data_IF_531842214688
#
_entry.id   IF_531842214688
#
_cell.length_a   1.000
_cell.length_b   1.000
_cell.length_c   1.000
_cell.angle_alpha   90.00
_cell.angle_beta   90.00
_cell.angle_gamma   90.00
#
_symmetry.space_group_name_H-M   'P 1'
#
loop_
_entity.id
_entity.type
_entity.pdbx_description
1 polymer ?
#
# COMPACT_ATOMS: atom_id res chain seq x y z
N UNK A 1 -23.32 -9.01 -12.39
CA UNK A 1 -23.29 -10.51 -11.55
C UNK A 1 -23.70 -10.43 -10.46
N UNK A 2 -24.19 -11.60 -9.67
CA UNK A 2 -24.80 -11.34 -8.06
C UNK A 2 -24.04 -12.23 -7.18
N UNK A 3 -23.75 -11.78 -5.90
CA UNK A 3 -23.04 -12.19 -5.21
C UNK A 3 -23.57 -13.39 -4.44
N UNK A 4 -22.69 -14.69 -4.85
CA UNK A 4 -22.83 -15.91 -4.21
C UNK A 4 -22.67 -16.88 -2.89
N UNK A 5 -21.73 -16.30 -3.11
CA UNK A 5 -20.87 -16.57 -1.28
C UNK A 5 -19.96 -15.59 -1.09
N UNK A 6 -19.53 -15.22 0.11
CA UNK A 6 -18.58 -14.49 0.39
C UNK A 6 -18.09 -15.09 1.39
N UNK A 7 -16.75 -15.12 1.86
CA UNK A 7 -15.88 -15.94 3.31
C UNK A 7 -14.89 -15.17 3.48
N UNK A 8 -14.32 -14.69 4.51
CA UNK A 8 -13.42 -14.11 5.63
C UNK A 8 -12.65 -14.70 5.91
N UNK A 9 -11.75 -14.39 5.88
CA UNK A 9 -10.52 -15.13 6.53
C UNK A 9 -9.62 -14.04 7.25
N UNK A 10 -8.64 -14.41 8.46
CA UNK A 10 -7.64 -13.90 9.10
C UNK A 10 -6.03 -14.38 8.82
N UNK A 11 -5.34 -13.69 8.78
CA UNK A 11 -4.19 -14.18 8.93
C UNK A 11 -2.86 -13.53 9.63
N UNK A 12 -2.04 -13.94 9.94
CA UNK A 12 -1.00 -13.63 10.94
C UNK A 12 0.68 -14.18 10.03
N UNK A 13 0.68 -13.31 9.54
CA UNK A 13 2.39 -13.88 8.79
C UNK A 13 3.89 -13.17 9.42
N UNK A 14 4.50 -14.23 10.06
CA UNK A 14 5.48 -13.58 10.80
C UNK A 14 6.69 -12.83 9.40
N UNK A 15 7.49 -11.75 9.94
CA UNK A 15 8.18 -11.21 9.49
C UNK A 15 10.08 -12.15 9.28
N UNK A 16 10.75 -11.77 8.31
CA UNK A 16 12.17 -12.67 8.99
C UNK A 16 13.16 -11.82 9.92
N UNK A 17 12.66 -10.42 9.42
CA UNK A 17 13.47 -9.43 10.56
C UNK A 17 12.79 -8.45 10.71
N UNK A 18 12.90 -7.67 12.06
CA UNK A 18 11.81 -6.33 12.61
C UNK A 18 12.42 -5.27 11.92
N UNK A 19 10.90 -5.07 11.22
CA UNK A 19 10.10 -3.94 10.28
C UNK A 19 10.30 -2.77 11.01
N UNK A 20 11.26 -2.13 10.41
CA UNK A 20 10.73 -0.59 11.29
C UNK A 20 9.14 0.42 10.15
N UNK A 21 8.77 0.75 11.14
CA UNK A 21 7.16 1.12 10.52
C UNK A 21 7.33 2.88 11.66
N UNK A 22 7.61 3.97 10.63
CA UNK A 22 7.67 5.05 11.73
C UNK A 22 9.09 4.62 12.28
N UNK A 23 8.97 5.35 13.84
CA UNK A 23 9.92 5.13 14.72
C UNK A 23 9.31 3.98 15.88
N UNK A 24 8.47 2.65 15.18
CA UNK A 24 8.57 1.58 15.77
C UNK A 24 8.48 0.42 15.29
N UNK A 25 8.75 -0.40 15.69
CA UNK A 25 9.47 -1.92 15.06
C UNK A 25 7.91 -3.05 14.93
N UNK A 26 7.91 -3.90 14.07
CA UNK A 26 6.87 -4.76 14.05
C UNK A 26 7.63 -6.45 13.53
N UNK A 27 7.50 -7.64 14.25
CA UNK A 27 7.88 -8.53 13.57
C UNK A 27 7.19 -9.63 13.01
N UNK A 28 5.60 -9.18 12.88
CA UNK A 28 4.63 -9.66 12.37
C UNK A 28 3.84 -8.71 11.37
N UNK A 29 3.04 -9.81 10.09
CA UNK A 29 1.74 -8.41 9.49
C UNK A 29 0.14 -9.16 9.92
N UNK A 30 -1.03 -8.78 10.24
CA UNK A 30 -1.87 -9.18 10.17
C UNK A 30 -2.77 -8.76 9.43
N UNK A 31 -4.05 -9.37 9.03
CA UNK A 31 -4.74 -8.89 7.88
C UNK A 31 -6.05 -9.79 8.07
N UNK A 32 -6.52 -9.34 6.76
CA UNK A 32 -8.39 -10.40 6.65
C UNK A 32 -7.75 -10.50 4.79
N UNK A 33 -8.69 -11.54 4.45
CA UNK A 33 -8.87 -11.99 3.32
C UNK A 33 -9.91 -11.96 2.91
N UNK A 34 -10.56 -11.64 1.66
CA UNK A 34 -12.12 -11.52 1.52
C UNK A 34 -12.26 -12.42 0.31
N UNK A 35 -13.03 -13.48 0.35
CA UNK A 35 -12.92 -14.52 -0.82
C UNK A 35 -14.13 -14.35 -1.48
N UNK A 36 -14.61 -13.85 -2.39
CA UNK A 36 -16.04 -13.94 -2.69
C UNK A 36 -15.93 -14.14 -4.30
N UNK A 37 -16.99 -14.79 -4.39
CA UNK A 37 -18.19 -15.73 -5.23
C UNK A 37 -19.06 -14.82 -6.41
N UNK A 38 -19.26 -14.48 -7.52
CA UNK A 38 -20.18 -14.28 -8.11
C UNK A 38 -20.35 -14.83 -9.73
N UNK A 39 -22.29 -14.70 -10.09
CA UNK A 39 -22.44 -15.19 -11.22
C UNK A 39 -23.55 -14.17 -11.79
N UNK A 40 -23.34 -14.36 -12.86
CA UNK A 40 -23.99 -13.70 -14.24
C UNK A 40 -25.79 -14.10 -13.68
N UNK A 41 -26.43 -15.78 -13.91
CA UNK A 41 -27.59 -15.87 -13.71
C UNK A 41 -27.11 -17.75 -12.98
N UNK A 42 -27.85 -18.31 -13.34
CA UNK A 42 -27.94 -20.39 -12.86
C UNK A 42 -27.34 -20.81 -13.83
N UNK A 43 -25.92 -21.12 -13.94
CA UNK A 43 -25.52 -21.73 -15.38
C UNK A 43 -24.58 -20.61 -16.13
N UNK A 44 -24.36 -19.66 -15.89
CA UNK A 44 -24.13 -18.36 -16.25
C UNK A 44 -22.53 -17.98 -15.90
N UNK A 45 -22.26 -16.97 -16.47
CA UNK A 45 -20.30 -16.58 -16.33
C UNK A 45 -20.27 -16.75 -14.68
N UNK A 46 -19.39 -17.31 -13.91
CA UNK A 46 -19.01 -17.33 -12.45
C UNK A 46 -17.30 -17.06 -12.63
N UNK A 47 -17.12 -16.12 -11.42
CA UNK A 47 -15.95 -15.37 -10.77
C UNK A 47 -15.79 -15.94 -9.38
N UNK A 48 -14.46 -15.98 -9.02
CA UNK A 48 -14.24 -16.22 -7.75
C UNK A 48 -13.05 -15.74 -7.55
N UNK A 49 -12.85 -14.37 -6.48
CA UNK A 49 -12.07 -13.34 -6.34
C UNK A 49 -10.71 -13.11 -4.86
N UNK A 50 -10.16 -12.99 -4.54
CA UNK A 50 -9.78 -13.03 -3.64
C UNK A 50 -8.72 -11.38 -3.28
N UNK A 51 -9.38 -10.58 -1.97
CA UNK A 51 -8.66 -9.70 -1.65
C UNK A 51 -8.10 -9.53 -0.71
N UNK A 52 -6.83 -8.66 -0.29
CA UNK A 52 -6.33 -8.49 1.03
C UNK A 52 -7.00 -7.44 1.58
N UNK A 53 -7.63 -7.37 2.82
CA UNK A 53 -7.81 -6.10 3.68
C UNK A 53 -7.16 -6.17 5.24
N UNK A 54 -6.22 -4.99 4.85
CA UNK A 54 -4.74 -5.14 6.20
C UNK A 54 -4.91 -4.00 6.61
N UNK A 55 -5.57 -3.05 7.50
CA UNK A 55 -4.70 -1.64 7.92
C UNK A 55 -3.35 -1.55 8.87
N UNK A 56 -2.78 -1.10 8.60
CA UNK A 56 -1.88 -1.21 9.30
C UNK A 56 -2.07 -0.90 10.62
N UNK A 57 -1.96 -0.97 11.42
CA UNK A 57 -2.34 -1.02 12.76
C UNK A 57 -2.47 -2.19 13.66
N UNK A 58 -2.41 -2.10 15.03
CA UNK A 58 -2.22 -3.44 16.12
C UNK A 58 -0.89 -2.56 16.97
N UNK A 59 0.09 -3.50 17.65
CA UNK A 59 0.80 -3.37 18.32
C UNK A 59 2.55 -3.56 17.98
N UNK A 60 2.96 -3.16 18.04
CA UNK A 60 5.03 -3.25 17.73
C UNK A 60 5.77 -4.12 19.07
N UNK A 61 6.73 -4.20 18.78
CA UNK A 61 7.20 -5.29 19.18
C UNK A 61 7.69 -4.69 21.25
N UNK A 62 7.45 -3.73 21.28
CA UNK A 62 7.44 -3.70 22.98
C UNK A 62 5.98 -2.81 23.36
N UNK A 63 4.69 -3.91 22.50
CA UNK A 63 3.66 -3.83 23.14
C UNK A 63 3.29 -2.20 22.89
N UNK A 64 3.52 -1.49 22.33
CA UNK A 64 2.86 -0.33 22.05
C UNK A 64 2.18 -0.11 20.72
N UNK A 65 1.15 0.57 20.82
CA UNK A 65 0.35 0.94 19.76
C UNK A 65 0.96 1.47 18.19
N UNK A 66 0.86 0.97 17.58
CA UNK A 66 1.41 1.44 16.30
C UNK A 66 0.45 3.13 15.46
N UNK A 67 1.33 3.93 15.36
CA UNK A 67 0.87 4.98 15.72
C UNK A 67 1.18 5.59 13.96
N UNK A 68 0.13 6.95 13.11
CA UNK A 68 0.94 7.13 12.20
C UNK A 68 0.44 7.02 10.59
N UNK A 69 -0.37 6.01 10.87
CA UNK A 69 -0.82 4.76 9.68
C UNK A 69 -2.05 4.49 9.57
N UNK A 70 -2.84 3.59 9.79
CA UNK A 70 -4.25 3.37 9.89
C UNK A 70 -4.86 3.91 10.43
N UNK A 71 -5.79 4.97 10.76
CA UNK A 71 -6.64 5.12 11.95
C UNK A 71 -7.70 4.23 12.35
N UNK A 72 -7.93 2.98 11.39
CA UNK A 72 -9.13 1.71 12.23
C UNK A 72 -7.86 0.60 12.36
N UNK A 73 -8.53 -0.02 13.34
CA UNK A 73 -7.95 -1.25 13.96
C UNK A 73 -8.64 -2.25 12.95
N UNK A 74 -7.36 -3.55 13.12
CA UNK A 74 -7.81 -4.68 11.99
C UNK A 74 -9.15 -5.28 12.66
N UNK A 75 -9.47 -5.07 14.26
CA UNK A 75 -10.41 -5.37 14.90
C UNK A 75 -12.20 -4.88 14.48
N UNK A 76 -11.71 -3.58 14.20
CA UNK A 76 -12.67 -2.85 13.53
C UNK A 76 -13.15 -2.96 12.37
N UNK A 77 -12.28 -3.58 11.30
CA UNK A 77 -12.70 -3.41 10.08
C UNK A 77 -13.11 -5.09 10.02
N UNK A 78 -12.42 -5.77 10.55
CA UNK A 78 -13.36 -7.73 11.07
C UNK A 78 -14.97 -7.54 11.26
N UNK A 79 -14.78 -6.63 12.58
CA UNK A 79 -16.62 -6.55 12.91
C UNK A 79 -17.59 -5.92 11.81
N UNK A 80 -16.91 -4.49 11.08
CA UNK A 80 -17.61 -4.19 10.06
C UNK A 80 -17.83 -4.74 8.69
N UNK A 81 -16.40 -6.20 8.52
CA UNK A 81 -16.72 -7.05 7.25
C UNK A 81 -17.92 -7.91 7.55
N UNK A 82 -18.03 -8.56 9.25
CA UNK A 82 -18.54 -9.48 9.57
C UNK A 82 -20.07 -9.09 9.52
N UNK A 83 -20.58 -8.11 9.42
CA UNK A 83 -21.77 -7.97 9.98
C UNK A 83 -22.49 -7.70 8.34
N UNK A 84 -21.45 -6.77 7.38
CA UNK A 84 -21.80 -6.44 5.71
C UNK A 84 -21.68 -7.48 5.03
N UNK A 85 -21.09 -9.03 5.47
CA UNK A 85 -21.32 -9.98 4.66
C UNK A 85 -22.91 -10.31 4.21
N UNK A 86 -23.58 -10.27 5.70
CA UNK A 86 -24.46 -10.77 5.81
C UNK A 86 -25.55 -10.24 5.19
N UNK A 87 -25.09 -8.69 4.26
CA UNK A 87 -26.01 -8.18 4.10
C UNK A 87 -25.79 -7.51 2.34
N UNK A 88 -24.49 -8.07 1.77
CA UNK A 88 -24.09 -8.26 0.43
C UNK A 88 -24.33 -9.74 0.09
N UNK A 89 -24.66 -10.84 0.56
CA UNK A 89 -25.39 -12.10 -0.05
C UNK A 89 -26.61 -11.71 -1.02
N UNK A 90 -26.21 -12.24 -2.24
CA UNK A 90 -27.21 -12.09 -3.18
C UNK A 90 -27.78 -10.68 -3.93
N UNK A 91 -26.28 -9.84 -3.24
CA UNK A 91 -26.69 -8.39 -4.19
C UNK A 91 -26.21 -8.67 -5.29
N UNK A 92 -26.35 -7.41 -6.42
CA UNK A 92 -25.50 -6.99 -7.22
C UNK A 92 -23.99 -6.64 -6.48
N UNK A 93 -23.09 -7.15 -7.67
CA UNK A 93 -22.08 -6.63 -6.91
C UNK A 93 -21.45 -5.15 -7.43
N UNK A 94 -21.90 -4.22 -7.79
CA UNK A 94 -22.33 -2.89 -7.72
C UNK A 94 -22.17 -2.09 -6.25
N UNK A 95 -23.03 -2.82 -5.13
CA UNK A 95 -23.26 -2.65 -4.19
C UNK A 95 -22.21 -2.69 -3.12
N UNK A 96 -20.99 -3.30 -3.77
CA UNK A 96 -19.93 -3.26 -2.81
C UNK A 96 -19.27 -1.58 -3.52
N UNK A 97 -19.42 -1.28 -3.95
CA UNK A 97 -19.12 0.50 -4.66
C UNK A 97 -19.43 1.47 -3.29
N UNK A 98 -20.87 1.42 -3.05
CA UNK A 98 -21.85 2.32 -2.54
C UNK A 98 -21.11 1.98 -0.90
N UNK A 99 -21.38 0.71 -0.30
CA UNK A 99 -20.58 0.34 0.96
C UNK A 99 -18.98 0.90 0.87
N UNK A 100 -18.34 1.03 -0.30
CA UNK A 100 -17.28 1.55 -0.73
C UNK A 100 -16.76 2.70 -0.08
N UNK A 101 -17.83 3.32 -0.65
CA UNK A 101 -18.11 4.85 -0.68
C UNK A 101 -18.58 5.42 0.66
N UNK A 102 -19.52 4.74 1.30
CA UNK A 102 -19.62 4.93 2.32
C UNK A 102 -19.25 4.77 4.09
N UNK A 103 -18.37 3.85 3.57
CA UNK A 103 -16.66 3.40 5.03
C UNK A 103 -15.82 4.91 5.34
N UNK A 104 -15.93 4.83 6.68
CA UNK A 104 -15.38 5.49 7.33
C UNK A 104 -14.07 4.46 7.11
N UNK A 105 -13.87 3.56 6.87
CA UNK A 105 -12.46 2.75 7.12
C UNK A 105 -11.74 2.97 5.69
N UNK A 106 -10.70 2.67 5.50
CA UNK A 106 -9.89 3.60 4.43
C UNK A 106 -9.55 2.00 3.62
N UNK A 107 -8.89 0.99 4.41
CA UNK A 107 -8.43 -0.12 4.07
C UNK A 107 -10.07 -1.05 3.64
N UNK A 108 -11.04 -0.80 4.53
CA UNK A 108 -12.78 -1.70 4.09
C UNK A 108 -12.80 -1.20 2.53
N UNK A 109 -12.68 0.08 2.61
CA UNK A 109 -13.02 0.75 1.43
C UNK A 109 -12.27 0.48 0.26
N UNK A 110 -11.07 0.39 0.01
CA UNK A 110 -10.25 0.08 -0.60
C UNK A 110 -10.31 -1.44 -0.84
N UNK A 111 -10.56 -2.25 -0.46
CA UNK A 111 -10.94 -3.75 -0.37
C UNK A 111 -12.18 -3.88 -1.10
N UNK A 112 -13.20 -3.12 -0.37
CA UNK A 112 -14.36 -3.69 -1.51
C UNK A 112 -14.56 -2.70 -2.61
N UNK A 113 -13.73 -2.22 -3.25
CA UNK A 113 -13.55 -1.20 -4.29
C UNK A 113 -12.73 -2.22 -5.14
N UNK A 114 -11.88 -2.51 -4.87
CA UNK A 114 -10.54 -3.60 -5.12
C UNK A 114 -11.41 -4.73 -5.46
N UNK A 115 -12.33 -5.43 -4.76
CA UNK A 115 -13.11 -6.86 -5.16
C UNK A 115 -13.91 -6.28 -6.19
N UNK A 116 -14.61 -5.50 -6.30
CA UNK A 116 -15.53 -5.33 -6.94
C UNK A 116 -14.44 -4.96 -9.17
N UNK A 117 -13.56 -4.37 -8.74
CA UNK A 117 -12.76 -4.37 -9.74
C UNK A 117 -12.44 -5.57 -10.16
N UNK A 118 -12.06 -6.83 -9.24
CA UNK A 118 -11.34 -7.95 -9.81
C UNK A 118 -12.63 -8.83 -10.37
N UNK A 119 -13.77 -8.53 -9.75
CA UNK A 119 -15.10 -9.27 -10.24
C UNK A 119 -15.55 -9.21 -11.53
N UNK A 120 -14.93 -8.18 -11.69
CA UNK A 120 -15.79 -6.97 -13.04
C UNK A 120 -14.69 -7.63 -14.33
N UNK A 121 -13.76 -8.00 -13.65
CA UNK A 121 -12.32 -8.04 -14.44
C UNK A 121 -12.06 -7.19 -14.99
N UNK A 122 -11.49 -6.05 -14.09
CA UNK A 122 -10.78 -5.02 -14.44
C UNK A 122 -9.47 -5.07 -15.11
N UNK A 123 -8.74 -6.09 -13.48
CA UNK A 123 -7.36 -6.15 -13.78
C UNK A 123 -6.73 -7.41 -14.53
N UNK A 124 -7.73 -7.85 -15.00
CA UNK A 124 -7.23 -9.38 -15.79
C UNK A 124 -6.32 -9.19 -17.24
N UNK A 125 -6.93 -8.26 -17.52
CA UNK A 125 -5.86 -7.74 -19.21
C UNK A 125 -4.43 -7.12 -18.76
N UNK A 126 -4.84 -6.47 -17.92
CA UNK A 126 -3.36 -5.31 -17.57
C UNK A 126 -2.07 -6.52 -17.40
N UNK A 127 -1.07 -5.78 -17.91
CA UNK A 127 0.39 -6.53 -17.49
C UNK A 127 0.81 -5.69 -16.06
N UNK A 128 0.84 -6.82 -14.86
CA UNK A 128 1.52 -6.15 -13.99
C UNK A 128 2.73 -5.24 -13.78
N UNK A 129 2.91 -4.19 -13.06
CA UNK A 129 4.70 -3.64 -13.34
C UNK A 129 4.88 -4.44 -12.37
N UNK A 130 6.41 -4.89 -13.04
CA UNK A 130 6.92 -5.91 -12.40
C UNK A 130 8.54 -4.93 -11.75
N UNK A 131 8.74 -3.77 -12.01
CA UNK A 131 9.57 -3.09 -11.49
C UNK A 131 9.01 -2.45 -10.31
N UNK A 132 10.36 -2.50 -9.38
CA UNK A 132 9.71 -2.03 -8.01
C UNK A 132 11.09 -0.66 -7.81
N UNK A 133 11.15 0.02 -7.01
CA UNK A 133 12.45 0.96 -6.59
C UNK A 133 12.54 -0.24 -5.07
N UNK A 134 13.98 0.12 -5.05
CA UNK A 134 14.40 -1.17 -4.59
C UNK A 134 14.54 -0.47 -2.85
N UNK A 135 14.55 -1.17 -1.87
CA UNK A 135 14.11 -0.04 -0.52
C UNK A 135 15.70 -0.60 0.21
N UNK A 136 16.57 0.70 0.79
CA UNK A 136 17.81 0.93 1.10
C UNK A 136 17.23 1.34 2.69
N UNK A 137 17.77 0.23 3.91
CA UNK A 137 18.00 0.53 5.06
C UNK A 137 19.48 0.84 5.77
N UNK A 138 19.67 1.93 6.91
CA UNK A 138 20.34 1.65 7.52
C UNK A 138 21.15 0.73 7.93
N UNK A 139 22.30 -0.04 7.65
CA UNK A 139 22.78 -1.45 8.41
C UNK A 139 22.82 -1.62 9.79
N UNK A 140 22.10 -1.76 10.66
CA UNK A 140 21.81 -1.89 12.44
C UNK A 140 23.41 -2.17 12.54
N UNK A 141 23.44 -3.52 12.11
CA UNK A 141 24.76 -4.04 12.82
C UNK A 141 25.70 -4.70 11.51
N UNK A 142 25.64 -4.55 10.44
CA UNK A 142 26.94 -5.24 9.21
C UNK A 142 27.09 -3.83 8.98
N UNK A 143 28.56 -3.92 8.70
CA UNK A 143 29.40 -3.40 8.08
C UNK A 143 29.48 -2.70 6.79
N UNK A 144 29.82 -1.46 6.61
CA UNK A 144 29.32 -1.02 5.11
C UNK A 144 29.86 -2.34 3.78
N UNK A 145 30.39 -2.98 3.80
CA UNK A 145 30.59 -4.18 2.83
C UNK A 145 29.55 -4.34 2.34
N UNK A 146 28.49 -4.94 3.27
CA UNK A 146 27.38 -5.41 2.96
C UNK A 146 26.04 -4.55 2.64
N UNK A 147 26.10 -3.18 2.42
CA UNK A 147 25.37 -2.56 1.73
C UNK A 147 26.29 -1.92 0.44
N UNK A 148 27.34 -1.85 0.29
CA UNK A 148 28.02 -1.71 -0.96
C UNK A 148 27.99 -3.20 -1.80
N UNK A 149 27.85 -4.39 -0.88
CA UNK A 149 27.39 -5.28 -2.06
C UNK A 149 26.01 -5.22 -2.66
N UNK A 150 25.22 -5.32 -1.93
CA UNK A 150 23.51 -4.80 -1.90
C UNK A 150 23.64 -3.77 -3.36
N UNK A 151 23.99 -2.50 -3.06
CA UNK A 151 23.95 -1.57 -3.88
C UNK A 151 24.52 -1.98 -5.35
N UNK A 152 26.01 -2.75 -5.40
CA UNK A 152 26.58 -2.94 -6.10
C UNK A 152 25.80 -4.53 -7.11
N UNK A 153 24.95 -5.00 -6.84
CA UNK A 153 24.31 -6.37 -6.78
C UNK A 153 23.11 -5.31 -7.77
N UNK A 154 22.70 -4.54 -7.85
CA UNK A 154 21.22 -3.90 -8.18
C UNK A 154 21.79 -3.85 -9.80
N UNK A 155 20.75 -4.18 -10.72
CA UNK A 155 21.01 -4.70 -11.80
C UNK A 155 20.55 -2.99 -12.11
N UNK A 156 21.63 -3.21 -13.90
CA UNK A 156 21.70 -1.87 -14.64
C UNK A 156 20.51 -1.19 -15.33
N UNK A 157 19.06 -1.52 -14.91
CA UNK A 157 17.66 -1.15 -15.31
C UNK A 157 17.10 -0.23 -14.25
N UNK A 158 17.79 -0.35 -12.53
CA UNK A 158 17.55 0.28 -11.61
C UNK A 158 18.08 1.93 -11.39
N UNK A 159 17.48 2.88 -11.84
CA UNK A 159 18.01 4.03 -12.21
C UNK A 159 17.99 4.90 -10.63
N UNK A 160 16.95 4.26 -9.75
CA UNK A 160 16.43 4.86 -8.60
C UNK A 160 16.63 3.94 -7.40
N UNK A 161 16.59 4.58 -6.32
CA UNK A 161 16.49 3.69 -5.04
C UNK A 161 15.57 4.36 -3.78
N UNK A 162 15.13 4.01 -2.72
CA UNK A 162 14.71 4.54 -1.85
C UNK A 162 15.21 4.14 -0.57
N UNK A 163 15.59 5.58 0.20
CA UNK A 163 16.52 5.25 1.13
C UNK A 163 15.91 6.06 2.42
N UNK A 164 15.70 4.86 3.37
CA UNK A 164 15.09 5.16 4.73
C UNK A 164 16.27 6.90 5.41
N UNK A 165 15.85 7.46 5.87
CA UNK A 165 16.42 8.82 6.59
C UNK A 165 16.10 9.10 8.00
N UNK A 166 16.25 9.64 8.97
CA UNK A 166 16.08 10.41 10.09
C UNK A 166 15.78 9.19 11.03
N UNK A 167 16.96 7.77 10.85
CA UNK A 167 16.68 7.18 11.69
C UNK A 167 17.88 6.87 12.98
N UNK A 168 19.01 7.73 11.96
CA UNK A 168 20.30 7.89 13.17
C UNK A 168 20.98 9.26 13.28
N UNK A 169 21.98 9.16 13.29
CA UNK A 169 23.08 10.02 13.16
C UNK A 169 22.88 10.86 11.74
N UNK A 170 22.99 12.76 11.82
CA UNK A 170 23.35 13.04 10.16
C UNK A 170 24.30 12.69 9.71
N UNK A 171 25.49 12.36 10.79
CA UNK A 171 26.55 12.01 10.20
C UNK A 171 26.75 10.20 9.41
N UNK A 172 26.16 9.44 9.95
CA UNK A 172 25.73 8.65 9.96
C UNK A 172 25.24 7.75 8.74
N UNK A 173 23.83 8.71 8.22
CA UNK A 173 22.89 8.90 6.74
C UNK A 173 23.59 9.34 5.92
N UNK A 174 25.02 10.68 6.04
CA UNK A 174 25.52 11.26 5.27
C UNK A 174 26.52 10.15 4.53
N UNK A 175 26.64 9.31 5.73
CA UNK A 175 28.08 8.52 4.82
C UNK A 175 27.60 7.40 4.42
N UNK A 176 25.91 6.76 4.93
CA UNK A 176 24.92 5.59 3.88
C UNK A 176 24.78 6.04 2.59
N UNK A 177 24.36 7.49 2.34
CA UNK A 177 24.20 8.22 0.93
C UNK A 177 25.04 8.35 -0.18
N UNK A 178 26.50 8.59 0.86
CA UNK A 178 27.18 8.85 0.13
C UNK A 178 28.21 7.77 -0.66
N UNK A 179 27.80 6.77 0.64
CA UNK A 179 28.86 4.94 -0.21
C UNK A 179 27.81 4.65 -0.94
N UNK A 180 26.75 4.86 -1.27
CA UNK A 180 25.18 4.28 -2.45
C UNK A 180 25.98 5.63 -3.45
N UNK A 181 26.20 6.00 -3.35
CA UNK A 181 26.69 7.39 -4.77
C UNK A 181 27.85 6.60 -4.98
N UNK A 182 29.03 6.63 -4.25
CA UNK A 182 30.05 6.22 -4.69
C UNK A 182 30.07 4.88 -5.57
N UNK A 183 28.88 3.93 -4.88
CA UNK A 183 29.23 2.91 -5.78
C UNK A 183 28.35 2.61 -6.97
N UNK A 184 27.62 3.29 -7.06
CA UNK A 184 26.74 4.03 -8.26
C UNK A 184 26.20 4.99 -8.29
N UNK A 185 27.19 5.97 -9.27
CA UNK A 185 26.87 6.89 -9.44
C UNK A 185 25.72 7.50 -10.22
N UNK A 186 25.41 6.61 -11.22
CA UNK A 186 24.69 6.63 -11.89
C UNK A 186 22.75 6.81 -11.08
N UNK A 187 22.86 6.15 -9.88
CA UNK A 187 21.67 6.27 -9.53
C UNK A 187 20.86 7.64 -8.75
N UNK A 188 19.46 7.73 -8.78
CA UNK A 188 18.63 8.78 -7.97
C UNK A 188 18.13 8.44 -7.33
N UNK A 189 18.10 8.79 -5.70
CA UNK A 189 17.63 8.48 -4.76
C UNK A 189 16.22 9.37 -3.79
N UNK A 190 15.05 8.37 -3.64
CA UNK A 190 14.21 8.82 -2.86
C UNK A 190 14.28 8.68 -1.54
N UNK A 191 14.23 9.99 -1.19
CA UNK A 191 14.90 9.70 0.58
C UNK A 191 13.31 9.97 0.93
N UNK A 192 12.98 9.05 2.69
CA UNK A 192 11.87 8.57 2.96
C UNK A 192 12.29 8.91 4.45
N UNK A 193 12.01 10.13 5.20
CA UNK A 193 12.20 10.72 6.75
C UNK A 193 11.03 10.42 7.41
N UNK A 194 10.09 9.64 7.09
CA UNK A 194 8.87 9.95 7.88
C UNK A 194 8.45 10.82 9.03
N UNK A 195 9.25 12.28 8.70
CA UNK A 195 8.64 13.07 9.55
C UNK A 195 9.55 13.16 10.59
N UNK A 196 10.26 13.01 10.26
CA UNK A 196 11.65 11.99 11.60
C UNK A 196 12.66 13.79 11.72
N UNK A 197 13.03 14.49 11.18
CA UNK A 197 13.29 15.74 10.88
C UNK A 197 12.78 16.41 11.80
N UNK A 198 13.33 17.70 12.75
CA UNK A 198 12.44 19.42 12.95
C UNK A 198 12.90 19.68 11.34
N UNK A 199 12.44 20.71 10.97
CA UNK A 199 13.09 21.90 10.42
C UNK A 199 14.42 22.55 9.94
N UNK A 200 15.22 22.43 10.92
CA UNK A 200 16.70 22.98 11.31
C UNK A 200 17.02 21.50 10.72
N UNK A 201 17.14 20.20 11.65
CA UNK A 201 17.56 19.15 11.11
C UNK A 201 17.06 18.66 9.54
N UNK A 202 15.95 19.22 9.06
CA UNK A 202 15.50 18.68 7.70
C UNK A 202 17.07 19.79 7.34
N UNK A 203 17.17 21.04 6.99
CA UNK A 203 17.87 22.28 6.29
C UNK A 203 18.95 21.20 6.42
N UNK A 204 19.90 21.26 7.30
CA UNK A 204 20.82 20.88 7.61
C UNK A 204 21.43 19.30 6.92
N UNK A 205 20.64 18.75 7.01
CA UNK A 205 20.63 17.37 6.66
C UNK A 205 20.92 17.28 4.93
N UNK A 206 19.88 18.46 4.62
CA UNK A 206 19.71 18.72 3.16
C UNK A 206 20.88 19.35 2.37
N UNK A 207 21.29 20.67 3.20
CA UNK A 207 22.09 21.29 2.59
C UNK A 207 23.93 20.69 2.83
N UNK A 208 23.80 19.05 2.88
CA UNK A 208 24.98 17.85 2.69
C UNK A 208 24.47 17.45 1.82
N UNK A 209 23.91 17.21 1.19
CA UNK A 209 23.66 16.34 0.01
C UNK A 209 24.05 17.39 -1.31
N UNK A 210 24.13 16.16 -2.64
CA UNK A 210 24.10 16.74 -3.97
C UNK A 210 22.54 16.55 -4.31
N UNK A 211 22.19 17.69 -4.69
CA UNK A 211 20.68 17.58 -4.92
C UNK A 211 20.31 17.45 -6.22
N UNK A 212 21.09 17.45 -7.19
CA UNK A 212 21.27 16.76 -8.62
C UNK A 212 21.11 15.05 -8.43
N UNK A 213 20.92 14.57 -7.57
CA UNK A 213 21.15 12.97 -7.21
C UNK A 213 19.73 12.64 -6.58
N UNK A 214 19.04 13.45 -6.27
CA UNK A 214 17.74 13.76 -5.22
C UNK A 214 16.78 13.87 -5.96
N UNK A 215 15.51 12.96 -6.34
CA UNK A 215 14.16 12.67 -6.76
C UNK A 215 13.44 13.75 -5.66
N UNK A 216 13.19 13.31 -5.17
CA UNK A 216 12.97 14.02 -3.84
C UNK A 216 12.80 13.60 -2.47
N UNK A 217 12.38 14.17 -1.06
CA UNK A 217 12.43 13.55 0.03
C UNK A 217 11.07 13.83 0.71
N UNK A 218 10.66 12.81 1.07
CA UNK A 218 9.18 12.24 1.59
C UNK A 218 9.17 12.67 2.93
N UNK A 219 8.29 13.16 3.04
CA UNK A 219 7.81 13.76 4.45
C UNK A 219 9.21 14.52 5.69
N UNK A 220 9.86 15.23 4.86
CA UNK A 220 11.02 15.47 5.47
C UNK A 220 11.02 15.97 7.21
N UNK A 221 9.68 17.18 7.27
CA UNK A 221 10.14 17.73 8.87
C UNK A 221 8.64 16.93 8.87
N UNK A 222 8.78 16.81 10.96
CA UNK A 222 8.10 16.51 11.83
C UNK A 222 6.63 16.97 11.42
N UNK A 223 6.11 18.40 11.31
CA UNK A 223 5.23 19.08 11.18
C UNK A 223 5.68 19.42 9.46
N UNK A 224 4.50 19.05 8.99
CA UNK A 224 4.26 19.11 7.50
C UNK A 224 4.04 20.14 6.82
N UNK A 225 3.50 21.64 7.68
CA UNK A 225 3.14 22.39 7.24
C UNK A 225 5.32 23.15 6.85
N UNK A 226 5.82 22.87 7.87
CA UNK A 226 7.30 23.29 7.52
C UNK A 226 8.19 22.49 6.31
N UNK A 227 7.54 21.96 5.13
CA UNK A 227 7.94 20.95 4.43
C UNK A 227 7.77 22.73 2.96
N UNK A 228 7.29 23.45 2.96
CA UNK A 228 7.34 24.16 2.11
C UNK A 228 8.61 25.63 2.34
N UNK A 229 8.87 25.88 3.81
CA UNK A 229 10.00 26.76 4.16
C UNK A 229 10.98 25.71 4.11
N UNK A 230 11.41 24.39 4.38
CA UNK A 230 12.23 23.48 3.82
C UNK A 230 12.97 23.59 2.69
N UNK A 231 11.73 23.75 2.02
CA UNK A 231 12.04 23.88 -0.06
C UNK A 231 12.41 25.16 -0.33
N UNK A 232 11.68 26.39 0.42
CA UNK A 232 12.53 27.50 0.25
C UNK A 232 13.44 28.05 0.74
N UNK A 233 14.95 27.32 1.58
CA UNK A 233 15.99 27.29 2.16
C UNK A 233 16.59 26.59 1.65
N UNK A 234 16.37 25.34 0.88
CA UNK A 234 17.36 24.31 0.34
C UNK A 234 17.31 23.70 -0.90
N UNK A 235 15.96 24.21 -1.50
CA UNK A 235 15.33 23.92 -2.95
C UNK A 235 14.97 22.66 -3.30
N UNK A 236 15.57 21.62 -2.47
CA UNK A 236 15.49 20.05 -2.30
C UNK A 236 13.66 20.06 -2.27
N UNK A 237 13.12 19.57 -3.80
CA UNK A 237 12.10 18.61 -3.67
C UNK A 237 11.45 17.95 -2.59
N UNK A 238 10.06 17.98 -2.65
CA UNK A 238 9.75 16.88 -1.50
C UNK A 238 8.01 16.15 -2.04
N UNK A 239 7.83 14.86 -1.20
CA UNK A 239 6.96 14.74 -1.22
C UNK A 239 6.19 14.18 -0.09
N UNK A 240 4.71 14.07 -0.41
CA UNK A 240 3.70 13.74 1.02
C UNK A 240 3.31 12.11 0.47
N UNK A 241 3.73 11.44 1.52
CA UNK A 241 3.00 10.11 2.11
C UNK A 241 2.20 10.47 3.53
N UNK A 242 2.24 10.47 4.38
CA UNK A 242 1.51 10.40 5.66
C UNK A 242 0.79 11.52 5.94
N UNK A 243 0.93 12.49 4.99
CA UNK A 243 0.16 13.81 5.19
C UNK A 243 -1.27 13.42 4.51
N UNK A 244 -1.19 12.65 3.69
CA UNK A 244 -2.40 12.14 2.55
C UNK A 244 -3.21 11.21 3.31
N UNK A 245 -2.89 10.55 4.82
CA UNK A 245 -3.82 10.03 5.90
C UNK A 245 -4.61 10.44 6.77
N UNK A 246 -4.44 12.38 6.42
CA UNK A 246 -5.29 13.24 6.51
C UNK A 246 -7.07 12.59 6.34
N UNK A 247 -7.89 12.40 7.52
CA UNK A 247 -9.16 12.61 6.66
C UNK A 247 -9.73 13.98 6.41
N UNK A 248 -9.28 14.95 6.56
CA UNK A 248 -9.47 16.73 5.68
C UNK A 248 -8.53 16.35 4.54
N UNK A 249 -7.34 15.93 4.56
CA UNK A 249 -6.61 16.11 3.25
C UNK A 249 -7.24 16.57 1.86
N UNK A 250 -7.04 17.43 1.51
CA UNK A 250 -7.55 18.44 0.28
C UNK A 250 -6.20 18.18 -0.58
N UNK A 251 -5.91 17.94 -1.68
CA UNK A 251 -4.72 18.58 -2.54
C UNK A 251 -4.75 19.87 -2.89
N UNK A 252 -3.66 20.61 -2.66
CA UNK A 252 -3.32 21.57 -3.12
C UNK A 252 -1.85 21.91 -2.97
N UNK A 253 -1.49 22.25 -4.44
CA UNK A 253 -0.12 22.39 -5.26
C UNK A 253 0.32 23.14 -3.87
N UNK A 254 1.70 23.39 -4.28
CA UNK A 254 2.82 24.17 -3.12
C UNK A 254 4.12 23.67 -3.82
N UNK A 255 4.93 25.35 -3.82
CA UNK A 255 6.20 25.09 -4.58
C UNK A 255 7.00 23.85 -3.82
N UNK A 256 7.77 23.05 -4.69
CA UNK A 256 8.47 22.19 -3.78
C UNK A 256 7.74 20.67 -3.97
N UNK A 257 6.53 20.61 -3.98
CA UNK A 257 5.85 19.31 -4.19
C UNK A 257 5.94 18.73 -5.41
N UNK A 258 6.49 17.33 -5.38
CA UNK A 258 6.82 17.19 -6.79
C UNK A 258 6.24 15.52 -6.67
N UNK A 259 5.98 15.21 -5.60
CA UNK A 259 5.28 13.19 -5.85
C UNK A 259 4.44 13.69 -4.74
N UNK A 260 3.32 12.27 -4.93
CA UNK A 260 2.54 11.80 -3.62
C UNK A 260 2.79 10.30 -4.19
N UNK A 261 3.00 10.16 -2.66
CA UNK A 261 3.35 8.50 -2.43
C UNK A 261 2.15 7.97 -1.99
N UNK A 262 1.47 6.87 -2.43
CA UNK A 262 0.20 6.49 -2.37
C UNK A 262 -0.26 5.43 -2.40
N UNK A 263 -0.50 4.94 -0.35
CA UNK A 263 -1.04 3.88 -0.38
C UNK A 263 -2.45 3.68 -0.26
N UNK A 264 -2.66 2.84 -1.24
CA UNK A 264 -4.19 2.62 -1.55
C UNK A 264 -4.95 2.11 -0.31
N UNK A 265 -4.63 0.84 0.80
CA UNK A 265 -4.79 0.19 2.01
C UNK A 265 -5.44 1.30 3.05
N UNK A 266 -4.36 3.01 2.70
CA UNK A 266 -4.32 3.77 4.03
C UNK A 266 -5.29 5.39 3.43
N UNK A 267 -5.88 5.22 2.05
CA UNK A 267 -6.26 6.31 2.03
C UNK A 267 -8.01 5.71 1.43
N UNK A 268 -8.30 4.96 0.99
CA UNK A 268 -9.81 4.43 0.88
C UNK A 268 -9.73 3.70 -0.76
N UNK A 269 -11.26 3.97 -1.70
CA UNK A 269 -11.45 3.15 -2.60
C UNK A 269 -10.65 3.76 -3.73
N UNK A 270 -10.96 2.68 -5.12
CA UNK A 270 -9.75 3.28 -6.32
C UNK A 270 -10.34 4.23 -6.57
N UNK A 271 -12.03 4.98 -6.35
CA UNK A 271 -12.16 5.70 -7.04
C UNK A 271 -11.77 7.13 -6.52
N UNK A 272 -11.54 6.91 -5.21
CA UNK A 272 -10.76 8.15 -4.78
C UNK A 272 -9.72 8.56 -4.98
N UNK A 273 -8.84 7.63 -4.85
CA UNK A 273 -7.18 7.26 -5.22
C UNK A 273 -7.62 7.72 -7.02
N UNK A 274 -7.99 7.23 -7.98
CA UNK A 274 -7.83 8.16 -8.82
C UNK A 274 -8.35 9.18 -9.58
N UNK A 275 -9.62 9.89 -8.45
CA UNK A 275 -9.30 11.04 -8.62
C UNK A 275 -8.35 11.61 -7.86
N UNK A 276 -7.99 11.81 -6.95
CA UNK A 276 -6.80 12.60 -6.33
C UNK A 276 -5.58 12.82 -7.08
N UNK A 277 -5.11 10.96 -7.85
CA UNK A 277 -3.93 11.07 -8.40
C UNK A 277 -4.62 12.31 -10.19
N UNK A 278 -5.58 12.08 -10.69
CA UNK A 278 -5.90 13.01 -11.55
C UNK A 278 -5.77 14.26 -11.84
N UNK A 279 -6.13 14.45 -10.49
CA UNK A 279 -6.02 15.98 -9.75
C UNK A 279 -4.43 16.66 -9.70
N UNK A 280 -3.43 15.68 -9.09
CA UNK A 280 -1.87 15.78 -9.04
C UNK A 280 -1.46 16.09 -10.07
N UNK A 281 -1.96 14.73 -10.92
CA UNK A 281 -1.17 14.58 -12.00
C UNK A 281 -1.47 16.19 -13.16
N UNK A 282 -2.78 16.66 -12.90
CA UNK A 282 -2.95 18.10 -13.54
C UNK A 282 -2.35 19.27 -13.74
N UNK A 283 -1.43 19.05 -12.31
CA UNK A 283 -0.21 20.01 -11.15
C UNK A 283 1.18 19.71 -11.94
N UNK A 284 1.22 18.27 -12.31
CA UNK A 284 2.41 18.00 -12.62
C UNK A 284 3.11 17.07 -12.03
N UNK A 285 2.64 17.16 -10.84
CA UNK A 285 3.03 16.12 -9.76
C UNK A 285 2.99 14.61 -9.69
N UNK A 286 3.87 13.90 -9.90
CA UNK A 286 3.75 12.66 -9.81
C UNK A 286 3.66 11.82 -8.95
N UNK A 287 2.51 10.86 -8.97
CA UNK A 287 2.25 9.90 -8.40
C UNK A 287 2.26 8.69 -8.20
N UNK A 288 3.00 7.77 -7.15
CA UNK A 288 3.63 6.59 -6.73
C UNK A 288 2.96 5.55 -5.97
N UNK A 289 2.54 4.69 -6.63
CA UNK A 289 2.03 3.64 -5.77
C UNK A 289 2.64 2.54 -4.90
N UNK A 290 2.43 3.01 -3.89
CA UNK A 290 2.98 2.26 -2.69
C UNK A 290 2.54 1.55 -1.80
N UNK A 291 3.42 0.12 -0.75
CA UNK A 291 2.54 -0.47 -0.19
C UNK A 291 2.65 0.25 1.45
N UNK A 292 1.37 -0.54 1.83
CA UNK A 292 1.52 -0.82 3.64
C UNK A 292 1.81 -1.49 4.39
N UNK A 293 2.95 -2.64 3.64
CA UNK A 293 3.50 -3.85 3.98
C UNK A 293 2.33 -4.66 3.50
N UNK A 294 1.31 -4.59 2.36
CA UNK A 294 0.42 -5.83 2.43
C UNK A 294 1.52 -7.07 2.13
N UNK A 295 0.71 -8.16 2.04
CA UNK A 295 1.27 -9.55 1.65
C UNK A 295 1.15 -9.55 0.53
N UNK A 296 1.96 -11.06 -0.17
CA UNK A 296 2.13 -10.73 -1.77
C UNK A 296 0.63 -10.76 -2.29
N UNK A 297 -0.65 -11.20 -1.63
CA UNK A 297 -1.94 -10.97 -2.42
C UNK A 297 -2.23 -9.85 -2.58
N UNK A 298 -1.75 -9.24 -2.13
CA UNK A 298 -2.12 -7.21 -1.54
C UNK A 298 -0.95 -6.48 -2.57
N UNK A 299 0.28 -7.03 -2.50
CA UNK A 299 1.35 -6.87 -3.37
C UNK A 299 0.78 -6.82 -4.39
N UNK A 300 0.54 -8.07 -5.46
CA UNK A 300 0.17 -8.76 -6.44
C UNK A 300 -1.30 -7.62 -7.16
N UNK A 301 -2.00 -7.45 -6.18
CA UNK A 301 -3.44 -6.73 -6.60
C UNK A 301 -2.71 -5.17 -7.35
N UNK A 302 -1.55 -4.53 -6.22
CA UNK A 302 -1.18 -3.24 -6.54
C UNK A 302 -0.20 -3.10 -7.36
N UNK A 303 0.74 -4.11 -8.03
CA UNK A 303 1.24 -3.86 -9.32
C UNK A 303 0.32 -3.52 -10.76
N UNK A 304 -0.80 -4.45 -10.26
CA UNK A 304 -1.72 -4.25 -11.45
C UNK A 304 -2.54 -2.60 -11.50
N UNK A 305 -2.90 -2.45 -10.13
CA UNK A 305 -3.20 -0.92 -10.06
C UNK A 305 -2.17 0.22 -10.59
N UNK A 306 -0.93 -0.06 -9.95
CA UNK A 306 0.30 0.95 -10.74
C UNK A 306 0.10 0.91 -12.08
N UNK A 307 -0.25 -0.24 -12.90
CA UNK A 307 -0.27 -0.54 -14.43
C UNK A 307 -1.31 0.11 -14.63
N UNK A 308 -2.62 0.61 -14.13
CA UNK A 308 -3.71 0.99 -14.58
C UNK A 308 -3.59 2.87 -14.16
N UNK A 309 -3.47 2.83 -12.87
CA UNK A 309 -3.49 4.28 -12.22
C UNK A 309 -2.09 5.24 -12.53
N UNK A 310 -0.68 4.98 -12.20
CA UNK A 310 0.12 5.59 -12.42
C UNK A 310 1.16 5.03 -13.72
N UNK A 311 1.15 4.68 -15.18
CA UNK A 311 1.53 3.38 -16.06
C UNK A 311 2.95 4.11 -15.98
N UNK A 312 3.19 5.75 -15.75
CA UNK A 312 4.28 5.87 -16.29
C UNK A 312 5.49 6.26 -15.04
N UNK A 313 4.88 5.43 -13.84
CA UNK A 313 5.71 5.69 -12.65
C UNK A 313 6.37 4.22 -12.15
N UNK A 314 7.62 3.95 -11.29
CA UNK A 314 7.89 2.66 -10.75
C UNK A 314 7.36 2.57 -9.26
N UNK A 315 6.69 1.64 -9.31
CA UNK A 315 5.73 1.93 -7.90
C UNK A 315 6.92 1.52 -6.51
N UNK A 316 6.49 1.96 -5.57
CA UNK A 316 7.41 1.53 -4.22
C UNK A 316 6.56 0.62 -3.88
N UNK A 317 6.92 -0.94 -4.26
CA UNK A 317 6.10 -2.31 -3.66
C UNK A 317 7.39 -3.19 -3.44
N UNK A 318 8.56 -2.76 -3.29
CA UNK A 318 9.63 -3.65 -2.61
C UNK A 318 9.66 -3.97 -1.50
N UNK A 319 8.46 -4.37 -0.61
CA UNK A 319 8.36 -4.84 1.01
C UNK A 319 8.17 -6.55 1.05
N UNK A 320 8.44 -7.29 0.15
CA UNK A 320 7.82 -8.86 0.62
C UNK A 320 9.09 -9.20 0.90
N UNK A 321 10.27 -8.79 0.65
CA UNK A 321 11.45 -8.90 1.29
C UNK A 321 11.96 -9.68 2.80
N UNK A 322 10.71 -8.64 3.55
CA UNK A 322 10.88 -8.74 4.72
C UNK A 322 9.93 -9.79 5.10
N UNK A 323 8.94 -10.79 3.98
CA UNK A 323 8.20 -11.55 4.95
C UNK A 323 8.51 -12.84 4.72
N UNK A 324 8.53 -13.84 5.73
CA UNK A 324 8.87 -15.31 5.78
C UNK A 324 8.12 -16.41 4.64
N UNK A 325 6.90 -15.75 4.22
CA UNK A 325 6.02 -16.63 3.39
C UNK A 325 5.53 -16.06 2.77
N UNK A 326 4.63 -16.34 1.40
CA UNK A 326 3.65 -15.51 0.86
C UNK A 326 2.33 -16.18 1.30
N UNK A 327 1.22 -14.95 0.95
CA UNK A 327 -0.07 -15.73 0.95
C UNK A 327 -0.78 -15.55 -0.09
N UNK A 328 -1.36 -16.69 -0.22
CA UNK A 328 -2.52 -16.89 -1.44
C UNK A 328 -1.77 -17.05 -2.63
N UNK A 329 -1.16 -15.76 -3.26
CA UNK A 329 -0.35 -15.83 -4.28
C UNK A 329 1.00 -15.88 -4.34
N UNK A 330 1.98 -16.72 -4.99
CA UNK A 330 3.19 -17.04 -4.94
C UNK A 330 3.78 -16.31 -5.50
N UNK A 331 4.79 -15.31 -4.42
CA UNK A 331 6.36 -14.35 -5.34
C UNK A 331 7.50 -15.31 -4.83
N UNK A 332 7.74 -16.15 -4.57
CA UNK A 332 8.60 -16.97 -5.04
C UNK A 332 9.31 -17.41 -3.53
N UNK A 333 8.74 -17.22 -2.34
CA UNK A 333 9.04 -17.71 -0.68
C UNK A 333 8.82 -19.36 -1.07
N UNK A 334 9.21 -19.80 -0.10
CA UNK A 334 9.41 -21.23 0.18
C UNK A 334 8.34 -21.88 0.43
N UNK A 335 7.54 -21.02 1.23
CA UNK A 335 6.45 -21.70 1.55
C UNK A 335 4.86 -20.22 0.97
N UNK A 336 3.77 -20.51 0.87
CA UNK A 336 2.62 -20.04 0.22
C UNK A 336 1.33 -20.52 1.05
N UNK A 337 1.24 -19.72 1.94
CA UNK A 337 -0.30 -20.26 2.55
C UNK A 337 -1.57 -20.05 1.51
N UNK A 338 -1.99 -21.10 1.84
CA UNK A 338 -3.42 -21.21 1.02
C UNK A 338 -4.45 -20.97 1.97
N UNK A 339 -6.18 -20.57 1.28
CA UNK A 339 -6.73 -20.15 2.29
C UNK A 339 -7.67 -21.24 3.31
N UNK A 340 -7.28 -22.47 2.54
CA UNK A 340 -7.71 -23.49 3.57
C UNK A 340 -6.51 -23.65 4.72
N UNK A 341 -5.61 -22.63 4.94
CA UNK A 341 -4.63 -22.82 6.21
C UNK A 341 -4.69 -21.58 7.02
N UNK A 342 -5.64 -20.56 6.58
CA UNK A 342 -6.01 -19.24 7.59
C UNK A 342 -7.02 -19.36 8.23
N UNK A 343 -7.48 -18.72 9.50
CA UNK A 343 -8.41 -18.56 10.21
C UNK A 343 -9.95 -18.58 9.79
N UNK A 344 -10.60 -18.96 9.51
CA UNK A 344 -12.15 -18.84 9.10
C UNK A 344 -12.56 -17.66 10.43
N UNK A 345 -13.33 -16.48 9.93
CA UNK A 345 -14.01 -15.65 10.58
C UNK A 345 -15.18 -15.85 10.44
N UNK A 346 -15.79 -15.71 9.45
CA UNK A 346 -17.47 -15.73 8.73
C UNK A 346 -17.07 -16.48 7.65
N UNK A 347 -18.92 -16.85 7.35
CA UNK A 347 -18.62 -17.87 6.09
C UNK A 347 -20.30 -17.14 5.74
N UNK A 348 -20.81 -16.81 4.06
CA UNK A 348 -22.04 -16.82 4.00
C UNK A 348 -21.78 -16.79 2.58
N UNK A 349 -23.08 -17.97 2.13
CA UNK A 349 -23.25 -18.58 0.86
C UNK A 349 -24.72 -18.82 0.67
N UNK A 350 -25.16 -18.06 -0.39
CA UNK A 350 -26.83 -18.16 -0.73
C UNK A 350 -27.24 -19.60 -1.01
N UNK A 351 -28.50 -19.85 -0.46
CA UNK A 351 -28.79 -21.44 -0.39
C UNK A 351 -29.45 -21.58 -1.89
N UNK A 352 -28.88 -22.52 -2.73
CA UNK A 352 -29.89 -22.33 -4.29
C UNK A 352 -31.09 -22.46 -4.30
N UNK A 353 -32.09 -22.16 -3.19
CA UNK A 353 -33.30 -22.07 -3.13
C UNK A 353 -33.76 -21.02 -3.23
N UNK A 354 -32.52 -20.03 -2.39
CA UNK A 354 -33.13 -18.69 -2.54
C UNK A 354 -32.62 -17.94 -4.06
N UNK A 355 -31.74 -18.41 -4.88
CA UNK A 355 -31.41 -18.48 -5.94
C UNK A 355 -32.85 -18.10 -7.50
N UNK A 356 -33.73 -19.63 -7.35
CA UNK A 356 -34.79 -19.63 -8.14
C UNK A 356 -35.62 -18.39 -7.42
N UNK A 357 -35.68 -17.97 -6.28
CA UNK A 357 -36.64 -16.50 -5.76
C UNK A 357 -36.32 -15.31 -6.36
N UNK A 358 -34.82 -15.22 -6.70
CA UNK A 358 -34.48 -13.82 -7.31
C UNK A 358 -34.55 -13.72 -8.63
N UNK A 359 -34.96 -14.97 -9.61
CA UNK A 359 -35.07 -15.01 -10.54
C UNK A 359 -36.36 -15.03 -11.48
N UNK A 360 -37.49 -15.50 -10.41
CA UNK A 360 -38.83 -15.48 -10.84
C UNK A 360 -39.20 -13.80 -10.33
N UNK A 361 -38.63 -13.44 -9.03
CA UNK A 361 -39.39 -11.84 -9.09
C UNK A 361 -39.52 -10.74 -10.28
N UNK A 362 -38.17 -10.97 -10.89
CA UNK A 362 -37.96 -10.13 -11.97
C UNK A 362 -38.42 -10.37 -12.99
N UNK A 363 -39.72 -11.51 -13.30
CA UNK A 363 -40.03 -11.88 -14.47
C UNK A 363 -41.73 -11.68 -14.34
N UNK A 364 -42.33 -11.09 -12.88
CA UNK A 364 -43.41 -10.52 -12.83
C UNK A 364 -43.47 -8.62 -13.08
N UNK A 365 -42.21 -8.16 -13.43
CA UNK A 365 -42.31 -6.82 -13.58
C UNK A 365 -41.88 -6.44 -14.62
N UNK A 366 -42.10 -7.54 -15.84
CA UNK A 366 -42.07 -7.27 -17.27
C UNK A 366 -43.40 -7.38 -18.24
#
# INVERSE_FOLDING_TARGET
>A
MILTSLNLYQYRLPLDVLLPVGKQRIDHRAGLVLQACASTNVGGEYRQVEVEIAPLSGIDVDEQVLVGFSRETLAQVQTALTELLLLLGGQHIDTLLDYAEQSSYPSLAFGLSLLHAKLMGKLDAIRPQTATVPLIYHPTDAGNDLLDNKVAALGMHVHSVKVKVAQTSIEDELSLIYGILRTRPDLKLRLDANRGFTQEQAIEFAACLPLDTIEYIEEPCQNPQDNLEFYQAIGMPYALDESLNDPNYQFAMQNGLTALVIKPMLLGSIEKLANLIETAQSYGVRCIISSSLESSLGISDLTHLAAILTPDEIPGLDTLSAFSQDLVVSSGKKHCLTLAQLEPIAQHAIDSTQQSDLGAAKREEN
#
